data_IF_948472211833
#
_entry.id   IF_948472211833
#
_cell.length_a   1.000
_cell.length_b   1.000
_cell.length_c   1.000
_cell.angle_alpha   90.00
_cell.angle_beta   90.00
_cell.angle_gamma   90.00
#
_symmetry.space_group_name_H-M   'P 1'
#
loop_
_entity.id
_entity.type
_entity.pdbx_description
1 polymer ?
#
# COMPACT_ATOMS: atom_id res chain seq x y z
N UNK A 1 -3.82 14.19 -14.74
CA UNK A 1 -4.32 13.58 -16.19
C UNK A 1 -4.74 12.00 -15.30
N UNK A 2 -4.07 10.89 -14.70
CA UNK A 2 -4.36 9.45 -14.25
C UNK A 2 -5.52 9.34 -13.54
N UNK A 3 -5.79 10.52 -12.62
CA UNK A 3 -6.67 10.45 -11.58
C UNK A 3 -7.80 10.84 -12.71
N UNK A 4 -8.13 11.84 -13.32
CA UNK A 4 -9.16 12.02 -13.84
C UNK A 4 -9.93 11.16 -15.17
N UNK A 5 -8.39 10.36 -15.88
CA UNK A 5 -8.98 9.39 -16.52
C UNK A 5 -9.35 8.15 -15.95
N UNK A 6 -8.84 7.66 -14.99
CA UNK A 6 -9.60 6.38 -13.85
C UNK A 6 -10.83 6.39 -13.01
N UNK A 7 -11.25 7.84 -13.24
CA UNK A 7 -12.54 8.11 -12.48
C UNK A 7 -13.67 7.70 -13.09
N UNK A 8 -13.44 7.23 -14.43
CA UNK A 8 -14.49 6.13 -15.17
C UNK A 8 -14.06 4.95 -14.40
N UNK A 9 -13.51 4.24 -14.18
CA UNK A 9 -13.45 2.96 -13.01
C UNK A 9 -13.95 3.12 -11.93
N UNK A 10 -13.98 4.13 -11.25
CA UNK A 10 -14.41 4.51 -10.26
C UNK A 10 -16.15 4.45 -10.03
N UNK A 11 -16.38 5.32 -10.91
CA UNK A 11 -17.69 5.49 -11.22
C UNK A 11 -18.72 3.94 -11.71
N UNK A 12 -17.62 3.12 -12.49
CA UNK A 12 -18.01 1.97 -12.83
C UNK A 12 -18.28 0.74 -11.61
N UNK A 13 -17.09 0.55 -11.07
CA UNK A 13 -16.98 -0.25 -9.75
C UNK A 13 -18.30 0.69 -8.72
N UNK A 14 -18.63 1.50 -8.38
CA UNK A 14 -19.01 2.12 -7.20
C UNK A 14 -20.95 2.01 -7.85
N UNK A 15 -21.36 2.69 -8.75
CA UNK A 15 -22.16 2.72 -9.35
C UNK A 15 -22.84 1.45 -10.34
N UNK A 16 -21.88 0.54 -10.59
CA UNK A 16 -22.17 -0.08 -11.89
C UNK A 16 -22.34 -1.70 -10.85
N UNK A 17 -21.06 -2.02 -10.72
CA UNK A 17 -20.63 -2.86 -9.57
C UNK A 17 -20.95 -3.00 -8.11
N UNK A 18 -21.56 -1.69 -7.82
CA UNK A 18 -21.77 -1.50 -6.68
C UNK A 18 -21.14 -2.39 -5.27
N UNK A 19 -19.98 -2.04 -5.68
CA UNK A 19 -18.94 -2.68 -4.51
C UNK A 19 -18.88 -1.16 -3.58
N UNK A 20 -18.83 -2.01 -1.97
CA UNK A 20 -19.02 -1.14 -1.22
C UNK A 20 -17.71 -0.34 -0.39
N UNK A 21 -16.69 -1.19 -0.55
CA UNK A 21 -15.37 -1.34 -0.27
C UNK A 21 -14.55 -1.55 -1.52
N UNK A 22 -14.42 -0.12 -1.52
CA UNK A 22 -13.18 0.13 -3.21
C UNK A 22 -12.22 1.50 -2.58
N UNK A 23 -10.90 1.28 -2.94
CA UNK A 23 -10.40 2.53 -2.92
C UNK A 23 -9.54 2.59 -3.77
N UNK A 24 -9.35 3.45 -4.36
CA UNK A 24 -7.97 3.71 -5.59
C UNK A 24 -6.67 4.83 -5.03
N UNK A 25 -5.98 4.29 -4.99
CA UNK A 25 -4.48 5.56 -4.85
C UNK A 25 -3.70 5.58 -6.57
N UNK A 26 -3.23 6.42 -7.19
CA UNK A 26 -3.24 6.45 -9.02
C UNK A 26 -3.92 5.42 -9.53
N UNK A 27 -2.73 4.37 -9.73
CA UNK A 27 -2.90 3.38 -10.74
C UNK A 27 -3.46 1.90 -9.70
N UNK A 28 -3.22 2.36 -8.36
CA UNK A 28 -3.51 0.53 -7.81
C UNK A 28 -4.65 1.26 -7.32
N UNK A 29 -5.51 -0.45 -7.00
CA UNK A 29 -7.05 -0.13 -6.59
C UNK A 29 -6.91 -1.37 -6.00
N UNK A 30 -7.81 -1.32 -4.56
CA UNK A 30 -8.07 -2.62 -3.67
C UNK A 30 -9.47 -2.13 -3.39
N UNK A 31 -9.96 -3.77 -3.31
CA UNK A 31 -11.87 -4.09 -3.24
C UNK A 31 -11.56 -5.16 -1.89
N UNK A 32 -12.35 -4.35 -1.28
CA UNK A 32 -12.41 -5.56 0.23
C UNK A 32 -14.03 -6.32 0.07
N UNK A 33 -14.20 -7.86 0.29
CA UNK A 33 -15.46 -8.28 0.40
C UNK A 33 -15.59 -9.03 1.11
N UNK A 34 -16.75 -8.80 2.11
CA UNK A 34 -17.23 -9.47 3.41
C UNK A 34 -17.43 -9.99 3.33
N UNK A 35 -18.09 -11.14 1.90
CA UNK A 35 -18.69 -12.83 2.40
C UNK A 35 -17.42 -13.58 1.61
N UNK A 36 -17.68 -14.87 2.24
CA UNK A 36 -16.55 -15.94 1.92
C UNK A 36 -17.09 -16.47 0.54
N UNK A 37 -17.41 -16.15 -0.55
CA UNK A 37 -17.66 -16.53 -1.79
C UNK A 37 -16.94 -16.23 -2.83
N UNK A 38 -15.96 -17.73 -2.87
CA UNK A 38 -15.02 -17.47 -3.96
C UNK A 38 -15.53 -16.77 -5.28
N UNK A 39 -16.76 -17.29 -6.05
CA UNK A 39 -17.78 -16.79 -7.54
C UNK A 39 -17.29 -15.75 -7.38
N UNK A 40 -17.57 -14.38 -5.90
CA UNK A 40 -17.36 -13.01 -6.17
C UNK A 40 -16.52 -12.34 -6.75
N UNK A 41 -15.40 -13.04 -6.09
CA UNK A 41 -13.70 -12.52 -6.56
C UNK A 41 -13.59 -12.92 -8.31
N UNK A 42 -13.77 -14.15 -9.04
CA UNK A 42 -13.65 -14.01 -10.34
C UNK A 42 -14.55 -12.95 -11.14
N UNK A 43 -16.31 -13.12 -10.67
CA UNK A 43 -16.71 -12.48 -11.55
C UNK A 43 -16.64 -10.85 -11.52
N UNK A 44 -15.96 -10.26 -10.43
CA UNK A 44 -15.97 -8.57 -10.45
C UNK A 44 -14.63 -8.64 -10.95
N UNK A 45 -13.79 -9.59 -10.78
CA UNK A 45 -12.12 -8.85 -11.40
C UNK A 45 -12.37 -9.25 -13.10
N UNK A 46 -13.36 -10.45 -14.00
CA UNK A 46 -13.48 -10.01 -15.09
C UNK A 46 -13.82 -9.22 -15.26
N UNK A 47 -15.32 -8.91 -14.55
CA UNK A 47 -16.03 -7.67 -15.25
C UNK A 47 -14.90 -6.18 -14.78
N UNK A 48 -14.07 -6.07 -14.21
CA UNK A 48 -13.53 -4.80 -13.94
C UNK A 48 -12.11 -5.11 -15.71
N UNK A 49 -11.65 -6.20 -15.79
CA UNK A 49 -10.96 -6.57 -16.35
C UNK A 49 -11.41 -6.05 -17.73
N UNK A 50 -12.72 -6.45 -18.19
CA UNK A 50 -13.44 -6.03 -19.66
C UNK A 50 -13.91 -4.63 -19.31
N UNK A 51 -13.87 -4.11 -18.35
CA UNK A 51 -13.93 -2.44 -18.64
C UNK A 51 -13.22 -1.86 -19.35
N UNK A 52 -11.80 -2.21 -18.37
CA UNK A 52 -10.53 -1.45 -18.28
C UNK A 52 -10.36 -1.74 -19.98
N UNK A 53 -10.56 -2.96 -20.81
CA UNK A 53 -9.19 -3.25 -21.71
C UNK A 53 -10.33 -2.49 -23.20
N UNK A 54 -11.99 -2.77 -22.95
CA UNK A 54 -13.01 -2.43 -23.83
C UNK A 54 -13.01 -0.77 -23.96
N UNK A 55 -13.38 -0.09 -22.56
CA UNK A 55 -13.57 1.20 -22.53
C UNK A 55 -12.07 2.33 -22.29
N UNK A 56 -11.54 1.79 -21.27
CA UNK A 56 -10.24 2.61 -20.63
C UNK A 56 -9.00 2.31 -21.60
N UNK A 57 -9.25 1.36 -22.40
CA UNK A 57 -8.16 0.42 -23.57
C UNK A 57 -6.82 0.39 -22.37
N UNK A 58 -7.04 -0.32 -21.21
CA UNK A 58 -6.11 -0.54 -20.21
C UNK A 58 -6.15 -2.01 -19.62
N UNK A 59 -5.00 -2.64 -19.69
CA UNK A 59 -4.42 -3.71 -19.50
C UNK A 59 -4.25 -4.10 -18.04
N UNK A 60 -4.70 -5.12 -17.20
CA UNK A 60 -4.57 -5.10 -15.87
C UNK A 60 -3.13 -6.13 -15.86
N UNK A 61 -1.97 -5.69 -15.08
CA UNK A 61 -0.71 -6.75 -15.00
C UNK A 61 -1.18 -7.82 -14.55
N UNK A 62 -1.26 -8.81 -14.84
CA UNK A 62 -1.30 -10.26 -14.39
C UNK A 62 -0.60 -10.77 -13.51
N UNK A 63 0.81 -10.22 -13.09
CA UNK A 63 1.53 -10.44 -11.72
C UNK A 63 1.26 -10.05 -10.65
N UNK A 64 0.44 -8.76 -10.71
CA UNK A 64 0.34 -7.51 -9.89
C UNK A 64 -1.41 -8.27 -8.87
N UNK A 65 -1.99 -8.85 -9.74
CA UNK A 65 -3.29 -9.04 -9.30
C UNK A 65 -2.68 -9.90 -7.95
N UNK A 66 -3.41 -9.83 -6.65
CA UNK A 66 -3.74 -10.62 -5.14
C UNK A 66 -4.58 -10.20 -4.70
N UNK A 67 -4.89 -11.50 -4.90
CA UNK A 67 -6.37 -12.29 -3.78
C UNK A 67 -5.93 -12.69 -2.55
N UNK A 68 -6.22 -12.17 -1.72
CA UNK A 68 -5.29 -12.66 -0.28
C UNK A 68 -6.78 -12.62 1.04
N UNK A 69 -6.46 -13.06 1.92
CA UNK A 69 -7.18 -12.85 3.13
C UNK A 69 -6.56 -11.78 3.85
N UNK A 70 -7.16 -10.69 4.36
CA UNK A 70 -7.06 -9.28 5.45
C UNK A 70 -5.92 -9.68 6.15
N UNK A 71 -6.11 -10.55 7.10
CA UNK A 71 -5.38 -11.08 7.89
C UNK A 71 -4.14 -11.46 8.09
N UNK A 72 -3.90 -11.96 6.47
CA UNK A 72 -2.03 -11.90 5.36
C UNK A 72 -1.79 -10.44 5.32
N UNK A 73 -2.16 -9.35 5.99
CA UNK A 73 -1.93 -8.21 5.20
C UNK A 73 -2.05 -7.56 3.98
N UNK A 74 -2.25 -6.57 3.48
CA UNK A 74 -2.33 -6.04 2.42
C UNK A 74 -1.20 -5.10 1.70
N UNK A 75 -0.64 -5.25 1.32
CA UNK A 75 0.55 -4.13 0.86
C UNK A 75 -0.17 -2.85 -0.36
N UNK A 76 -0.43 -1.83 0.06
CA UNK A 76 -0.94 -1.16 -0.77
C UNK A 76 -0.19 0.14 0.25
N UNK A 77 -0.18 1.26 -1.00
CA UNK A 77 0.41 2.58 -0.77
C UNK A 77 2.16 2.87 0.07
N UNK A 78 3.04 1.25 0.22
CA UNK A 78 3.89 1.61 0.54
C UNK A 78 3.89 0.92 2.76
N UNK A 79 2.46 0.60 2.70
CA UNK A 79 2.37 -0.51 4.04
C UNK A 79 1.96 -1.35 3.79
N UNK A 80 1.91 -2.46 5.01
CA UNK A 80 1.16 -3.52 5.12
C UNK A 80 0.22 -3.12 6.28
N UNK A 81 -1.05 -3.00 5.70
CA UNK A 81 -2.37 -3.11 6.47
C UNK A 81 -2.22 -4.27 6.55
N UNK A 82 -2.69 -4.62 8.40
CA UNK A 82 -3.83 -5.69 8.86
C UNK A 82 -4.93 -5.27 9.32
N UNK A 83 -5.73 -6.00 10.01
CA UNK A 83 -7.34 -5.61 10.87
C UNK A 83 -7.24 -4.95 11.67
N UNK A 84 -5.99 -4.50 12.36
CA UNK A 84 -5.86 -3.46 13.78
C UNK A 84 -4.59 -3.04 13.61
N UNK A 85 -3.45 -2.94 13.23
CA UNK A 85 -2.46 -2.06 12.93
C UNK A 85 -2.08 -2.00 11.24
N UNK A 86 -0.57 -1.02 10.92
CA UNK A 86 -0.52 -0.95 10.42
C UNK A 86 0.97 -1.15 10.35
N UNK A 87 1.64 -1.72 9.73
CA UNK A 87 3.39 -1.73 9.48
C UNK A 87 4.12 -1.29 8.06
N UNK A 88 5.42 -0.82 7.85
CA UNK A 88 6.37 -0.40 6.98
C UNK A 88 6.85 -2.00 6.47
N UNK A 89 6.43 -2.27 4.94
CA UNK A 89 7.38 -2.89 4.43
C UNK A 89 8.43 -3.26 4.71
N UNK A 90 8.58 -4.50 4.82
CA UNK A 90 9.59 -4.94 5.23
C UNK A 90 11.07 -4.63 4.03
N UNK A 91 10.91 -4.26 2.76
CA UNK A 91 12.14 -4.12 1.90
C UNK A 91 12.12 -2.51 2.58
N UNK A 92 11.31 -1.49 2.66
CA UNK A 92 11.08 -0.25 3.61
C UNK A 92 12.21 -0.19 4.52
N UNK A 93 11.54 -1.02 5.45
CA UNK A 93 12.66 -1.22 6.91
C UNK A 93 13.86 -1.27 6.70
N UNK A 94 14.09 -2.28 6.20
CA UNK A 94 15.92 -3.02 5.58
C UNK A 94 16.24 -1.85 5.35
N UNK A 95 16.00 -1.37 3.98
CA UNK A 95 16.06 0.05 3.44
C UNK A 95 16.74 1.45 4.33
N UNK A 96 16.22 1.64 5.32
CA UNK A 96 15.76 2.95 6.77
C UNK A 96 17.09 2.33 7.29
N UNK A 97 17.12 1.21 7.86
CA UNK A 97 18.05 0.83 9.02
C UNK A 97 19.70 0.96 8.26
N UNK A 98 19.45 0.23 6.90
CA UNK A 98 20.87 0.47 6.31
C UNK A 98 21.14 1.42 6.49
N UNK A 99 20.45 2.37 5.91
CA UNK A 99 20.98 4.47 5.56
C UNK A 99 21.32 4.97 7.22
N UNK A 100 20.34 4.51 7.76
CA UNK A 100 20.83 5.29 9.13
C UNK A 100 22.05 4.80 9.62
N UNK A 101 22.57 3.25 9.23
CA UNK A 101 23.43 2.42 9.94
C UNK A 101 24.74 2.95 9.30
N UNK A 102 24.71 3.47 7.81
CA UNK A 102 25.98 4.11 6.82
C UNK A 102 26.38 5.51 7.78
N UNK A 103 25.11 6.25 8.33
CA UNK A 103 25.51 8.04 8.40
C UNK A 103 24.49 8.51 7.81
N UNK A 104 23.24 8.59 8.10
CA UNK A 104 21.75 9.60 7.03
C UNK A 104 22.29 10.50 7.71
N UNK A 105 21.96 12.12 7.42
CA UNK A 105 21.65 13.15 7.83
C UNK A 105 20.33 13.30 8.64
N UNK A 106 20.22 14.42 9.47
CA UNK A 106 18.94 14.63 10.40
C UNK A 106 17.91 14.76 9.70
N UNK A 107 18.25 15.80 8.33
CA UNK A 107 16.50 15.55 7.49
C UNK A 107 16.15 14.03 7.34
N UNK A 108 17.20 13.72 6.62
CA UNK A 108 16.78 12.11 6.31
C UNK A 108 16.08 11.35 7.37
N UNK A 109 16.55 11.44 8.78
CA UNK A 109 16.38 10.80 9.73
C UNK A 109 14.50 11.19 10.10
N UNK A 110 14.52 12.40 9.87
CA UNK A 110 12.71 13.09 9.97
C UNK A 110 12.00 12.72 9.19
N UNK A 111 12.69 12.60 8.43
CA UNK A 111 11.49 12.06 6.84
C UNK A 111 11.47 10.43 6.97
N UNK A 112 12.68 9.57 7.87
CA UNK A 112 11.89 8.38 8.11
C UNK A 112 10.87 8.22 9.36
N UNK A 113 11.20 8.87 10.00
CA UNK A 113 10.22 9.31 11.55
C UNK A 113 9.00 9.37 10.74
N UNK A 114 8.77 10.39 10.29
CA UNK A 114 7.33 10.95 9.96
C UNK A 114 6.82 10.01 9.06
N UNK A 115 7.74 8.98 7.97
CA UNK A 115 6.99 7.84 7.39
C UNK A 115 6.56 6.82 8.43
N UNK A 116 7.16 6.48 9.30
CA UNK A 116 6.64 5.89 10.43
C UNK A 116 5.87 6.01 11.41
N UNK A 117 5.84 7.33 11.50
CA UNK A 117 4.59 7.85 12.40
C UNK A 117 3.42 7.42 11.98
N UNK A 118 2.68 7.14 10.99
CA UNK A 118 1.80 6.51 10.30
C UNK A 118 1.77 4.96 10.49
N UNK A 119 2.35 4.06 11.17
CA UNK A 119 2.64 2.71 11.38
C UNK A 119 2.60 2.32 12.93
N UNK A 120 2.16 1.45 13.31
CA UNK A 120 2.59 0.72 14.65
C UNK A 120 4.45 0.29 15.08
N UNK A 121 4.73 1.06 14.64
CA UNK A 121 6.44 0.71 14.91
C UNK A 121 7.00 1.74 15.53
N UNK A 122 6.66 1.54 17.02
CA UNK A 122 7.43 2.71 18.20
C UNK A 122 8.50 2.10 18.12
N UNK A 123 8.77 1.08 18.08
CA UNK A 123 10.41 0.75 18.64
C UNK A 123 11.15 0.64 17.82
N UNK A 124 10.53 0.44 16.20
CA UNK A 124 11.48 1.18 15.02
C UNK A 124 12.29 2.12 15.16
N UNK A 125 11.20 3.30 15.50
CA UNK A 125 11.35 4.76 15.39
C UNK A 125 12.28 5.03 16.84
N UNK A 126 12.44 4.38 17.99
CA UNK A 126 13.10 4.69 19.06
C UNK A 126 14.64 4.14 18.79
N UNK A 127 14.80 2.80 18.22
CA UNK A 127 15.96 2.12 17.27
C UNK A 127 16.37 3.01 16.24
N UNK A 128 16.37 3.97 15.47
CA UNK A 128 16.12 4.87 14.51
C UNK A 128 16.64 5.97 15.29
N UNK A 129 16.50 6.52 16.35
CA UNK A 129 16.61 7.84 16.69
C UNK A 129 18.37 7.33 17.63
N UNK A 130 18.48 6.26 17.86
CA UNK A 130 19.53 5.76 19.68
C UNK A 130 20.72 5.34 18.53
N UNK A 131 20.31 4.66 17.16
CA UNK A 131 21.12 4.32 16.15
C UNK A 131 21.65 5.71 15.69
N UNK A 132 21.21 6.57 15.39
CA UNK A 132 21.68 8.12 15.01
C UNK A 132 22.06 8.93 15.48
N UNK A 133 22.23 9.18 17.31
CA UNK A 133 22.41 9.59 18.18
C UNK A 133 24.20 9.12 18.32
N UNK A 134 23.88 7.73 18.56
CA UNK A 134 25.19 6.87 18.82
C UNK A 134 26.13 7.13 17.97
N UNK A 135 26.11 7.55 16.63
CA UNK A 135 26.31 7.83 15.50
C UNK A 135 27.13 9.42 15.48
N UNK A 136 26.40 10.32 15.45
CA UNK A 136 26.74 11.43 15.93
C UNK A 136 27.48 11.51 16.76
N UNK A 137 27.91 11.23 18.33
CA UNK A 137 28.62 11.38 19.23
C UNK A 137 30.29 10.57 18.77
N UNK A 138 29.97 10.01 17.62
CA UNK A 138 31.17 8.98 17.42
C UNK A 138 32.11 10.11 16.01
N UNK A 139 31.50 10.76 15.53
CA UNK A 139 31.63 11.77 14.40
C UNK A 139 32.25 12.68 14.94
#
# INVERSE_FOLDING_TARGET
>A
FANIYLNELDQFVKHKLKIKYYLRYADDFLILNTSCDTKWEEIYLESIKKFLENILKLDLHPKKIAIRKLKWGIDFCGYIVLPHYILPRTKTKRRILKKVIQGSDYQALQSYLGYLSHTNSFRLSEELKNIYYIKSLRA
#
